data_IF_828444445034
#
_entry.id   IF_828444445034
#
_cell.length_a   1.000
_cell.length_b   1.000
_cell.length_c   1.000
_cell.angle_alpha   90.00
_cell.angle_beta   90.00
_cell.angle_gamma   90.00
#
_symmetry.space_group_name_H-M   'P 1'
#
loop_
_entity.id
_entity.type
_entity.pdbx_description
1 polymer ?
#
# COMPACT_ATOMS: atom_id res chain seq x y z
N UNK A 1 6.83 10.44 -24.05
CA UNK A 1 6.51 10.76 -22.54
C UNK A 1 6.18 9.61 -21.50
N UNK A 2 7.07 8.78 -21.31
CA UNK A 2 6.59 7.42 -20.57
C UNK A 2 7.55 7.38 -19.47
N UNK A 3 8.73 8.12 -19.15
CA UNK A 3 9.63 8.00 -17.92
C UNK A 3 8.44 8.87 -16.95
N UNK A 4 7.51 10.05 -17.06
CA UNK A 4 6.36 10.19 -15.62
C UNK A 4 6.01 9.41 -14.86
N UNK A 5 5.07 8.71 -15.61
CA UNK A 5 4.47 7.43 -14.67
C UNK A 5 5.61 6.31 -14.28
N UNK A 6 6.47 6.18 -14.94
CA UNK A 6 7.84 5.51 -14.16
C UNK A 6 7.94 5.67 -12.80
N UNK A 7 8.66 6.87 -13.09
CA UNK A 7 9.18 7.73 -11.77
C UNK A 7 8.24 7.95 -10.70
N UNK A 8 7.23 7.92 -10.82
CA UNK A 8 6.09 8.09 -9.69
C UNK A 8 6.01 6.51 -9.22
N UNK A 9 5.47 5.48 -10.13
CA UNK A 9 5.91 4.24 -9.34
C UNK A 9 7.20 3.80 -8.70
N UNK A 10 8.13 4.37 -8.92
CA UNK A 10 9.20 4.49 -8.18
C UNK A 10 9.43 5.00 -6.39
N UNK A 11 8.73 6.34 -6.66
CA UNK A 11 8.36 7.27 -6.09
C UNK A 11 7.11 6.50 -4.48
N UNK A 12 6.23 5.95 -5.12
CA UNK A 12 5.02 5.41 -4.42
C UNK A 12 5.87 4.25 -3.85
N UNK A 13 6.73 3.04 -4.41
CA UNK A 13 7.10 1.97 -3.45
C UNK A 13 8.13 2.12 -3.12
N UNK A 14 8.94 3.33 -3.13
CA UNK A 14 9.76 3.86 -1.81
C UNK A 14 9.41 4.11 -0.68
N UNK A 15 8.32 4.34 -0.47
CA UNK A 15 7.52 4.17 0.93
C UNK A 15 7.61 2.73 1.29
N UNK A 16 7.27 2.02 1.35
CA UNK A 16 8.00 0.74 1.82
C UNK A 16 9.34 0.63 2.15
N UNK A 17 10.42 1.06 1.21
CA UNK A 17 11.81 0.60 1.79
C UNK A 17 12.61 2.47 3.09
N UNK A 18 11.83 3.45 2.91
CA UNK A 18 11.24 3.95 3.80
C UNK A 18 10.74 3.58 5.28
N UNK A 19 9.67 2.69 5.46
CA UNK A 19 9.22 1.93 6.07
C UNK A 19 10.23 1.21 6.89
N UNK A 20 11.21 0.44 5.65
CA UNK A 20 12.34 -0.55 6.55
C UNK A 20 13.29 0.32 7.25
N UNK A 21 13.84 1.00 6.66
CA UNK A 21 14.55 2.15 7.14
C UNK A 21 14.31 2.48 8.86
N UNK A 22 12.52 3.31 8.92
CA UNK A 22 12.46 3.62 10.17
C UNK A 22 12.48 2.37 11.10
N UNK A 23 11.90 1.39 10.93
CA UNK A 23 12.01 0.05 11.54
C UNK A 23 14.01 -0.26 12.04
N UNK A 24 15.09 -0.16 11.29
CA UNK A 24 15.87 -0.69 11.53
C UNK A 24 16.81 1.08 12.67
N UNK A 25 15.73 1.74 12.19
CA UNK A 25 16.74 2.96 12.94
C UNK A 25 15.82 3.09 14.88
N UNK A 26 14.76 3.10 14.27
CA UNK A 26 14.21 2.58 16.24
C UNK A 26 13.37 0.92 16.28
N UNK A 27 14.46 0.45 16.43
CA UNK A 27 13.81 -0.94 16.94
C UNK A 27 12.83 -1.22 17.92
N UNK A 28 12.87 -0.60 19.03
CA UNK A 28 12.26 0.07 20.16
C UNK A 28 11.16 0.11 20.25
N UNK A 29 10.68 0.74 19.02
CA UNK A 29 9.69 1.49 18.76
C UNK A 29 8.08 0.93 18.09
N UNK A 30 8.61 -0.47 17.55
CA UNK A 30 8.09 -1.38 16.75
C UNK A 30 6.61 -2.08 17.39
N UNK A 31 7.06 -2.70 18.59
CA UNK A 31 6.57 -3.61 19.60
C UNK A 31 4.92 -2.88 19.89
N UNK A 32 5.02 -1.55 20.42
CA UNK A 32 4.29 -0.85 20.98
C UNK A 32 3.63 0.00 19.50
N UNK A 33 3.78 0.22 19.12
CA UNK A 33 3.69 0.45 17.32
C UNK A 33 2.29 -0.36 16.47
N UNK A 34 2.76 -1.43 16.73
CA UNK A 34 2.29 -2.09 15.98
C UNK A 34 0.58 -1.92 15.89
N UNK A 35 -0.06 -2.16 16.64
CA UNK A 35 -1.49 -1.99 16.72
C UNK A 35 -1.55 -0.32 16.21
N UNK A 36 -1.49 0.52 16.00
CA UNK A 36 -1.31 1.69 14.96
C UNK A 36 -0.80 1.69 14.03
N UNK A 37 0.47 0.81 13.72
CA UNK A 37 0.24 0.66 12.07
C UNK A 37 -0.54 -0.17 11.22
N UNK A 38 -0.75 -1.23 11.91
CA UNK A 38 -2.01 -1.76 11.37
C UNK A 38 -3.13 -1.15 11.45
N UNK A 39 -3.36 -0.39 12.27
CA UNK A 39 -5.04 0.64 12.08
C UNK A 39 -4.45 1.60 10.81
N UNK A 40 -3.13 2.39 10.73
CA UNK A 40 -3.12 3.05 9.99
C UNK A 40 -2.91 2.32 8.63
N UNK A 41 -2.13 0.82 8.36
CA UNK A 41 -2.32 0.23 7.25
C UNK A 41 -3.61 0.24 6.76
N UNK A 42 -4.09 -0.50 7.66
CA UNK A 42 -6.05 -0.30 7.13
C UNK A 42 -6.62 0.70 6.56
N UNK A 43 -6.77 1.94 7.49
CA UNK A 43 -7.08 3.42 6.63
C UNK A 43 -6.41 3.92 5.45
N UNK A 44 -5.08 3.75 5.53
CA UNK A 44 -4.77 4.00 4.26
C UNK A 44 -5.01 2.80 3.19
N UNK A 45 -5.07 1.70 3.13
CA UNK A 45 -5.61 1.06 2.24
C UNK A 45 -6.91 0.93 1.74
N UNK A 46 -8.16 1.67 2.92
CA UNK A 46 -9.47 2.10 2.33
C UNK A 46 -9.44 3.19 1.81
N UNK A 47 -8.09 4.35 1.74
CA UNK A 47 -7.85 5.44 1.19
C UNK A 47 -7.55 5.46 -0.24
N UNK A 48 -6.75 4.20 -0.35
CA UNK A 48 -6.32 3.64 -1.81
C UNK A 48 -7.08 3.40 -2.54
N UNK A 49 -7.96 2.56 -1.90
CA UNK A 49 -8.72 2.14 -2.63
C UNK A 49 -10.44 2.56 -3.25
N UNK A 50 -10.19 3.92 -2.56
CA UNK A 50 -11.61 5.29 -2.72
C UNK A 50 -11.07 5.77 -3.48
N UNK A 51 -9.56 6.49 -3.42
CA UNK A 51 -9.23 6.82 -4.44
C UNK A 51 -8.96 6.76 -5.53
N UNK A 52 -8.59 5.48 -5.90
CA UNK A 52 -8.54 4.30 -7.19
C UNK A 52 -9.94 4.27 -7.74
N UNK A 53 -10.91 4.32 -6.86
CA UNK A 53 -12.24 3.86 -7.40
C UNK A 53 -12.27 5.64 -8.49
N UNK A 54 -12.17 6.32 -7.52
CA UNK A 54 -12.65 7.68 -7.86
C UNK A 54 -11.86 8.65 -9.47
N UNK A 55 -10.38 7.77 -9.60
CA UNK A 55 -9.63 8.22 -10.55
C UNK A 55 -10.19 7.27 -11.59
N UNK A 56 -10.78 5.81 -11.54
CA UNK A 56 -10.72 5.50 -12.68
C UNK A 56 -11.98 5.65 -13.04
N UNK A 57 -13.09 6.03 -12.05
CA UNK A 57 -14.89 6.62 -12.51
C UNK A 57 -14.17 7.85 -13.22
N UNK A 58 -13.65 8.57 -12.95
CA UNK A 58 -13.52 9.71 -13.80
C UNK A 58 -12.55 9.40 -15.06
N UNK A 59 -11.64 8.36 -14.92
CA UNK A 59 -11.16 8.33 -16.13
C UNK A 59 -11.81 7.32 -17.38
N UNK A 60 -13.27 7.34 -16.96
CA UNK A 60 -13.94 5.87 -17.99
C UNK A 60 -13.33 5.01 -17.81
N UNK A 61 -12.66 4.51 -17.16
CA UNK A 61 -12.18 2.90 -17.71
C UNK A 61 -12.56 2.26 -17.14
N UNK A 62 -14.01 1.67 -17.28
CA UNK A 62 -14.90 0.95 -16.63
C UNK A 62 -14.24 -0.66 -16.33
N UNK A 63 -13.42 -1.33 -17.76
CA UNK A 63 -12.81 -2.04 -17.52
C UNK A 63 -11.80 -2.40 -16.23
N UNK A 64 -10.94 -1.38 -16.18
CA UNK A 64 -9.77 -1.46 -15.02
C UNK A 64 -10.49 -1.28 -13.47
N UNK A 65 -11.67 -0.75 -13.79
CA UNK A 65 -12.41 -0.77 -12.81
C UNK A 65 -13.07 -1.79 -11.93
N UNK A 66 -13.79 -2.58 -12.83
CA UNK A 66 -14.44 -3.92 -12.34
C UNK A 66 -12.99 -4.78 -12.10
N UNK A 67 -12.03 -4.87 -12.86
CA UNK A 67 -10.62 -5.76 -12.19
C UNK A 67 -10.10 -5.08 -10.90
N UNK A 68 -9.87 -3.81 -10.57
CA UNK A 68 -9.62 -3.05 -9.59
C UNK A 68 -10.59 -3.76 -8.45
N UNK A 69 -11.83 -3.97 -8.56
CA UNK A 69 -13.13 -3.60 -7.70
C UNK A 69 -12.39 -5.15 -7.00
N UNK A 70 -12.58 -6.76 -8.11
CA UNK A 70 -12.23 -7.82 -7.79
C UNK A 70 -11.40 -7.96 -7.11
N UNK A 71 -9.96 -7.42 -7.25
CA UNK A 71 -8.70 -7.67 -6.90
C UNK A 71 -8.91 -7.66 -5.29
N UNK A 72 -9.42 -5.99 -5.21
CA UNK A 72 -10.09 -5.24 -3.49
C UNK A 72 -10.54 -5.84 -3.16
N UNK A 73 -12.07 -6.97 -3.63
CA UNK A 73 -12.25 -7.66 -2.99
C UNK A 73 -11.66 -8.88 -2.39
N UNK A 74 -10.98 -9.47 -3.23
CA UNK A 74 -10.20 -10.81 -3.15
C UNK A 74 -9.07 -10.32 -1.87
N UNK A 75 -8.51 -9.15 -1.95
CA UNK A 75 -7.88 -8.80 -0.64
C UNK A 75 -8.57 -8.80 0.41
N UNK A 76 -9.61 -7.95 0.47
CA UNK A 76 -10.47 -8.04 2.06
C UNK A 76 -10.43 -9.79 2.18
N UNK A 77 -11.46 -10.68 1.21
CA UNK A 77 -11.56 -11.96 1.79
C UNK A 77 -10.50 -12.32 2.28
N UNK A 78 -9.03 -12.20 1.52
CA UNK A 78 -7.96 -13.09 2.04
C UNK A 78 -7.86 -12.25 3.54
N UNK A 79 -7.72 -10.76 3.60
CA UNK A 79 -7.53 -10.24 4.98
C UNK A 79 -8.46 -10.37 6.04
N UNK A 80 -9.55 -11.28 5.50
CA UNK A 80 -10.18 -11.86 7.06
C UNK A 80 -10.13 -12.73 7.10
N UNK A 81 -9.85 -13.66 5.91
CA UNK A 81 -9.23 -15.66 5.96
C UNK A 81 -7.77 -15.31 7.40
N UNK A 82 -7.13 -14.60 6.78
CA UNK A 82 -5.56 -14.81 7.35
C UNK A 82 -5.36 -13.64 8.33
N UNK A 83 -5.22 -13.22 9.34
CA UNK A 83 -4.62 -12.38 10.44
C UNK A 83 -3.97 -11.49 10.23
N UNK A 84 -3.26 -11.39 9.14
CA UNK A 84 -2.54 -10.40 8.72
C UNK A 84 -2.64 -10.27 7.01
N UNK A 85 -2.61 -8.93 6.26
CA UNK A 85 -2.74 -8.02 5.29
C UNK A 85 -1.14 -8.91 4.33
N UNK A 86 -1.86 -9.51 3.49
CA UNK A 86 -0.89 -10.05 2.22
C UNK A 86 -0.19 -8.68 1.87
N UNK A 87 1.15 -8.61 1.72
CA UNK A 87 2.06 -7.32 1.09
C UNK A 87 1.87 -7.69 -0.37
N UNK A 88 1.17 -8.61 -1.15
CA UNK A 88 0.98 -8.68 -2.43
C UNK A 88 -0.18 -7.67 -3.10
N UNK A 89 -0.84 -6.74 -1.71
CA UNK A 89 -1.63 -5.59 -2.03
C UNK A 89 -1.07 -4.50 -3.18
N UNK A 90 0.59 -4.22 -3.03
CA UNK A 90 0.85 -3.30 -3.39
C UNK A 90 1.03 -3.42 -4.96
N UNK A 91 1.14 -5.06 -5.58
CA UNK A 91 0.70 -5.40 -6.82
C UNK A 91 -0.59 -4.98 -7.62
N UNK A 92 -1.71 -5.21 -6.85
CA UNK A 92 -3.16 -4.59 -7.20
C UNK A 92 -3.63 -3.62 -7.14
N UNK A 93 -2.72 -2.33 -6.38
CA UNK A 93 -2.71 -1.10 -6.16
C UNK A 93 -2.11 -0.24 -7.40
N UNK A 94 -1.37 -0.93 -8.33
CA UNK A 94 -0.33 -0.30 -8.95
C UNK A 94 -1.65 -0.69 -10.42
N UNK A 95 -2.56 -0.87 -10.80
CA UNK A 95 -3.26 -0.94 -12.35
C UNK A 95 -3.93 0.74 -12.16
N UNK A 96 -4.32 1.36 -11.14
CA UNK A 96 -4.84 2.26 -11.71
C UNK A 96 -4.11 3.97 -12.31
N UNK A 97 -2.86 3.02 -12.37
CA UNK A 97 -1.81 4.26 -12.98
C UNK A 97 -1.65 4.57 -14.24
N UNK A 98 -2.48 4.19 -15.15
CA UNK A 98 -1.95 4.53 -16.37
C UNK A 98 -2.22 6.12 -17.12
N UNK A 99 -3.35 6.62 -16.69
CA UNK A 99 -4.05 7.66 -17.24
C UNK A 99 -4.27 8.92 -17.05
N UNK A 100 -4.16 8.89 -15.55
CA UNK A 100 -5.00 10.61 -15.02
C UNK A 100 -4.07 11.48 -14.47
N UNK A 101 -4.30 12.72 -14.57
CA UNK A 101 -4.07 14.00 -13.92
C UNK A 101 -4.08 13.72 -12.23
N UNK A 102 -4.25 12.60 -11.43
CA UNK A 102 -4.72 12.28 -10.32
C UNK A 102 -3.86 11.03 -9.65
N UNK A 103 -2.52 10.80 -10.30
CA UNK A 103 -2.01 9.88 -10.73
C UNK A 103 -0.58 10.34 -9.33
N UNK A 104 -0.61 11.47 -9.46
CA UNK A 104 0.15 12.18 -8.09
C UNK A 104 -0.27 12.02 -6.99
N UNK A 105 -1.12 12.25 -6.45
CA UNK A 105 -2.47 12.07 -5.05
C UNK A 105 -1.99 10.28 -5.02
N UNK A 106 -2.46 9.61 -5.81
CA UNK A 106 -2.49 8.34 -5.56
C UNK A 106 -0.92 8.14 -5.46
N UNK A 107 -0.05 8.50 -6.11
CA UNK A 107 1.47 8.28 -5.78
C UNK A 107 1.86 8.33 -4.29
N UNK A 108 1.16 9.65 -3.63
CA UNK A 108 1.69 9.84 -2.31
C UNK A 108 0.58 8.90 -1.55
N UNK A 109 -0.14 8.37 -1.73
CA UNK A 109 -1.04 7.47 -0.84
C UNK A 109 -0.26 6.21 -0.94
N UNK A 110 0.32 5.60 -2.03
CA UNK A 110 0.71 4.69 -2.06
C UNK A 110 2.18 4.62 -0.90
N UNK A 111 2.92 5.44 -1.39
CA UNK A 111 4.27 5.94 -0.37
C UNK A 111 3.86 5.90 0.99
N UNK A 112 2.57 6.50 1.73
CA UNK A 112 2.29 6.61 2.88
C UNK A 112 1.92 4.96 3.31
N UNK A 113 0.93 3.98 2.51
CA UNK A 113 0.84 3.44 3.00
C UNK A 113 2.02 2.12 2.75
N UNK A 114 3.05 2.62 1.85
CA UNK A 114 4.31 2.31 2.04
C UNK A 114 4.96 1.82 3.12
N UNK A 115 5.05 3.36 4.25
CA UNK A 115 5.69 3.17 5.37
C UNK A 115 5.28 2.31 6.35
N UNK A 116 4.14 1.90 6.96
CA UNK A 116 3.74 0.89 7.84
C UNK A 116 4.00 -0.45 7.19
N UNK A 117 3.89 -0.54 5.70
CA UNK A 117 3.45 -1.86 6.11
C UNK A 117 5.37 -2.23 5.69
N UNK A 118 6.14 -1.82 5.34
CA UNK A 118 7.50 -1.66 5.10
C UNK A 118 8.15 -2.06 7.10
N UNK A 119 7.44 -0.90 8.01
CA UNK A 119 7.88 -1.19 9.11
C UNK A 119 7.63 -2.66 9.70
N UNK A 120 6.22 -2.72 9.46
CA UNK A 120 5.60 -4.27 9.59
C UNK A 120 6.21 -5.22 9.12
N UNK A 121 6.89 -5.34 8.33
CA UNK A 121 7.56 -6.21 7.66
C UNK A 121 8.57 -6.53 8.26
N UNK A 122 9.91 -5.35 8.85
CA UNK A 122 10.81 -5.71 9.73
C UNK A 122 10.68 -6.41 10.89
N UNK A 123 9.80 -5.83 11.61
CA UNK A 123 9.33 -5.70 12.63
C UNK A 123 8.79 -6.92 13.60
N UNK A 124 8.33 -7.95 12.42
CA UNK A 124 7.68 -9.60 12.15
C UNK A 124 8.99 -9.85 11.92
N UNK A 125 9.81 -10.18 11.57
CA UNK A 125 11.09 -10.76 11.62
C UNK A 125 11.99 -10.85 12.29
N UNK A 126 12.29 -9.84 13.52
CA UNK A 126 13.06 -9.35 14.66
C UNK A 126 12.53 -10.07 15.71
N UNK A 127 10.56 -9.98 15.77
CA UNK A 127 10.30 -10.81 17.12
C UNK A 127 10.43 -12.11 16.72
N UNK A 128 10.34 -12.72 15.67
CA UNK A 128 10.79 -14.11 15.19
C UNK A 128 12.15 -14.72 15.70
N UNK A 129 12.99 -14.14 15.33
CA UNK A 129 14.28 -14.29 15.84
C UNK A 129 14.77 -14.13 17.40
N UNK A 130 13.54 -13.46 18.09
CA UNK A 130 13.54 -13.41 19.91
C UNK A 130 13.01 -14.64 20.75
N UNK A 131 11.69 -15.06 19.76
CA UNK A 131 11.56 -15.98 20.20
C UNK A 131 12.59 -17.59 20.03
#
# INVERSE_FOLDING_TARGET
MIWQPALLYFLGLSGVGAGVLLALIAPEELLPGEKYLRRLQSVLLGLLFATGIFVLTQAREWLILAIFIVLFLTVIVISTLRTRIPHEIYFVCILPFVHTSLVTLFTVILFLYGLPTGTLLWGQKKILKQR
#
